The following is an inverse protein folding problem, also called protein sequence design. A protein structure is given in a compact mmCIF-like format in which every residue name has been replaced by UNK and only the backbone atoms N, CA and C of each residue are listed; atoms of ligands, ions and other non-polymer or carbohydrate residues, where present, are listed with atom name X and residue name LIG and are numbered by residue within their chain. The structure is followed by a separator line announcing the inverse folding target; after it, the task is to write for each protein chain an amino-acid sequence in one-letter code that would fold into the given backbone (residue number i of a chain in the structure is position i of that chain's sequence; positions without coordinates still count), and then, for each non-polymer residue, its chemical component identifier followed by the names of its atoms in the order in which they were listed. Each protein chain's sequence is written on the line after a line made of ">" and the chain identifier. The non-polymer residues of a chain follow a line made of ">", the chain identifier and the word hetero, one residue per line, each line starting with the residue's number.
data_IF_266325211821
#
_entry.id   IF_266325211821
#
_cell.length_a   1.000
_cell.length_b   1.000
_cell.length_c   1.000
_cell.angle_alpha   90.00
_cell.angle_beta   90.00
_cell.angle_gamma   90.00
#
_symmetry.space_group_name_H-M   'P 1'
#
loop_
_entity.id
_entity.type
_entity.pdbx_description
1 polymer ?
#
# COMPACT_ATOMS: atom_id res chain seq x y z
N UNK A 1 13.29 -8.28 1.25
CA UNK A 1 11.72 -8.64 1.39
C UNK A 1 11.29 -9.18 2.95
N UNK A 2 12.31 -9.90 3.91
CA UNK A 2 12.29 -10.44 4.88
C UNK A 2 12.03 -9.32 6.04
N UNK A 3 12.74 -8.28 5.87
CA UNK A 3 11.98 -6.64 6.87
C UNK A 3 10.88 -6.32 6.63
N UNK A 4 10.40 -6.13 5.52
CA UNK A 4 9.35 -5.38 5.48
C UNK A 4 8.37 -6.55 5.13
N UNK A 5 8.43 -7.94 5.23
CA UNK A 5 6.84 -8.57 6.17
C UNK A 5 6.92 -8.89 7.43
N UNK A 6 8.34 -8.42 8.19
CA UNK A 6 7.87 -7.78 9.60
C UNK A 6 7.14 -6.71 9.72
N UNK A 7 7.24 -5.52 9.13
CA UNK A 7 7.06 -4.17 9.52
C UNK A 7 5.14 -4.35 8.79
N UNK A 8 5.22 -5.22 7.96
CA UNK A 8 3.73 -5.21 6.90
C UNK A 8 3.08 -6.13 7.94
N UNK A 9 3.42 -7.13 8.31
CA UNK A 9 2.86 -8.16 9.51
C UNK A 9 1.11 -8.23 8.24
N UNK A 10 1.62 -9.39 6.94
CA UNK A 10 0.80 -10.13 6.29
C UNK A 10 -0.34 -10.39 7.25
N UNK A 11 -1.61 -10.51 6.66
CA UNK A 11 -2.79 -11.65 7.57
C UNK A 11 -3.99 -11.55 6.88
N UNK A 12 -3.74 -11.00 5.62
CA UNK A 12 -4.71 -11.86 4.24
C UNK A 12 -3.58 -11.92 3.14
N UNK A 13 -4.43 -12.95 1.71
CA UNK A 13 -3.58 -12.89 0.53
C UNK A 13 -3.10 -11.93 0.07
N UNK A 14 -3.95 -10.59 -0.13
CA UNK A 14 -4.01 -9.42 -0.78
C UNK A 14 -2.80 -8.58 -0.14
N UNK A 15 -2.55 -8.80 0.63
CA UNK A 15 -0.83 -8.65 1.36
C UNK A 15 0.12 -8.94 0.86
N UNK A 16 -0.16 -10.17 0.44
CA UNK A 16 0.78 -10.97 -0.33
C UNK A 16 1.59 -10.40 -1.48
N UNK A 17 0.08 -10.45 -2.34
CA UNK A 17 0.39 -9.98 -3.91
C UNK A 17 1.21 -8.68 -3.52
N UNK A 18 0.95 -8.19 -2.93
CA UNK A 18 0.89 -6.80 -3.28
C UNK A 18 2.70 -6.17 -2.45
N UNK A 19 3.32 -7.61 -1.27
CA UNK A 19 4.56 -7.63 -1.26
C UNK A 19 5.29 -7.56 -2.72
N UNK A 20 5.17 -8.53 -3.52
CA UNK A 20 5.16 -8.91 -5.00
C UNK A 20 5.44 -7.94 -5.70
N UNK A 21 4.69 -7.05 -5.73
CA UNK A 21 4.09 -5.75 -6.46
C UNK A 21 5.32 -4.42 -6.33
N UNK A 22 5.28 -4.84 -4.61
CA UNK A 22 5.63 -3.36 -3.73
C UNK A 22 7.67 -3.45 -3.70
N UNK A 23 7.87 -4.84 -3.84
CA UNK A 23 9.28 -5.19 -3.49
C UNK A 23 9.98 -4.70 -4.69
N UNK A 24 10.26 -3.63 -5.22
CA UNK A 24 10.69 -3.60 -6.55
C UNK A 24 11.22 -2.07 -6.37
N UNK A 25 12.46 -1.60 -7.63
CA UNK A 25 12.83 -0.46 -7.82
C UNK A 25 12.46 0.46 -7.57
N UNK A 26 11.70 0.64 -8.44
CA UNK A 26 10.53 2.17 -8.50
C UNK A 26 9.19 2.41 -7.26
N UNK A 27 8.79 1.30 -6.76
CA UNK A 27 7.97 1.46 -5.42
C UNK A 27 8.88 1.43 -4.25
N UNK A 28 10.17 1.33 -4.03
CA UNK A 28 11.09 1.17 -3.53
C UNK A 28 11.22 2.69 -3.12
N UNK A 29 12.31 3.07 -4.09
CA UNK A 29 12.31 4.19 -4.03
C UNK A 29 11.38 5.80 -3.85
N UNK A 30 10.32 5.31 -4.37
CA UNK A 30 8.85 6.48 -3.73
C UNK A 30 8.57 5.70 -2.67
N UNK A 31 9.15 5.21 -1.72
CA UNK A 31 8.86 4.51 -0.17
C UNK A 31 7.43 3.74 -0.25
N UNK A 32 6.72 3.43 -1.48
CA UNK A 32 5.05 2.53 -1.50
C UNK A 32 4.96 1.64 -0.57
N UNK A 33 6.63 0.59 -0.35
CA UNK A 33 6.14 -0.26 0.15
C UNK A 33 6.17 0.11 1.75
N UNK A 34 6.92 0.86 2.04
CA UNK A 34 6.62 1.28 3.00
C UNK A 34 5.39 1.79 3.79
N UNK A 35 5.41 2.66 2.85
CA UNK A 35 3.76 3.42 3.33
C UNK A 35 2.76 2.68 3.46
N UNK A 36 2.83 1.53 2.44
CA UNK A 36 1.50 0.69 2.34
C UNK A 36 1.68 -0.51 3.86
N UNK A 37 2.85 -0.74 4.47
CA UNK A 37 2.95 -1.41 5.96
C UNK A 37 2.27 -0.28 7.12
N UNK A 38 3.04 0.98 7.07
CA UNK A 38 2.66 1.94 8.09
C UNK A 38 1.04 1.58 8.08
N UNK A 39 0.51 2.54 6.64
CA UNK A 39 -0.62 2.34 7.06
C UNK A 39 -1.58 1.24 7.20
N UNK A 40 -1.27 0.38 6.55
CA UNK A 40 -2.13 -0.82 6.70
C UNK A 40 -2.14 -1.25 8.68
N UNK A 41 -0.97 -1.02 9.18
CA UNK A 41 -0.77 -1.43 10.74
C UNK A 41 -1.62 0.29 11.69
N UNK A 42 -1.94 1.43 10.71
CA UNK A 42 -2.28 2.40 11.04
C UNK A 42 -1.64 3.10 12.20
N UNK A 43 -0.38 3.12 11.62
CA UNK A 43 0.52 3.89 12.00
C UNK A 43 1.03 5.05 11.05
N UNK A 44 0.49 5.30 10.23
CA UNK A 44 -0.03 6.45 8.58
C UNK A 44 -0.94 6.16 8.43
N UNK A 45 -1.53 7.80 8.75
CA UNK A 45 -2.66 8.42 7.92
C UNK A 45 -2.91 8.08 6.47
N UNK A 46 -4.24 7.69 5.97
CA UNK A 46 -4.14 7.37 4.33
C UNK A 46 -4.89 9.24 4.15
N UNK A 47 -3.49 9.62 3.28
CA UNK A 47 -3.91 10.55 2.54
C UNK A 47 -4.56 10.52 1.09
N UNK A 48 -5.81 10.81 0.74
CA UNK A 48 -6.13 11.04 -0.78
C UNK A 48 -5.49 11.88 -1.60
N UNK A 49 -4.91 11.28 -2.79
CA UNK A 49 -4.57 12.22 -4.14
C UNK A 49 -4.97 13.27 -3.99
N UNK A 50 -6.04 13.59 -4.18
CA UNK A 50 -7.07 14.86 -3.94
C UNK A 50 -7.95 14.60 -3.44
N UNK A 51 -8.82 15.59 -2.76
CA UNK A 51 -9.98 15.65 -2.18
C UNK A 51 -11.16 14.98 -3.00
N UNK A 52 -10.99 15.87 -4.02
CA UNK A 52 -12.47 15.22 -4.91
C UNK A 52 -12.10 13.98 -5.51
N UNK A 53 -10.98 13.32 -5.18
CA UNK A 53 -10.85 11.59 -5.65
C UNK A 53 -10.97 10.78 -4.58
N UNK A 54 -10.95 11.63 -3.52
CA UNK A 54 -11.24 10.28 -2.14
C UNK A 54 -12.18 9.38 -2.26
N UNK A 55 -13.65 10.12 -2.72
CA UNK A 55 -15.01 8.95 -2.41
C UNK A 55 -14.59 8.34 -3.86
N UNK A 56 -14.72 8.22 -4.97
CA UNK A 56 -14.64 8.27 -5.78
C UNK A 56 -13.82 6.95 -5.97
N UNK A 57 -12.63 7.11 -5.46
CA UNK A 57 -11.29 6.08 -5.32
C UNK A 57 -11.04 4.80 -4.49
N UNK A 58 -12.39 5.76 -3.19
CA UNK A 58 -12.05 4.71 -1.92
C UNK A 58 -12.56 3.26 -2.01
N UNK A 59 -13.25 2.49 -2.75
CA UNK A 59 -13.28 1.22 -3.34
C UNK A 59 -11.84 0.64 -3.92
N UNK A 60 -11.25 1.57 -4.78
CA UNK A 60 -10.34 0.69 -5.75
C UNK A 60 -8.88 1.06 -4.83
N UNK A 61 -8.42 1.66 -4.43
CA UNK A 61 -7.53 2.20 -3.28
C UNK A 61 -7.55 1.66 -2.03
N UNK A 62 -8.75 1.19 -2.12
CA UNK A 62 -9.27 0.53 -0.38
C UNK A 62 -7.95 -0.53 0.18
N UNK A 63 -8.20 -1.56 -0.87
CA UNK A 63 -7.47 -2.85 -1.03
C UNK A 63 -5.91 -2.98 -0.37
N UNK A 64 -5.11 -1.33 -0.92
CA UNK A 64 -3.66 -1.07 -0.70
C UNK A 64 -3.51 0.35 0.09
N UNK A 65 -4.52 0.72 0.85
CA UNK A 65 -4.36 1.94 2.00
C UNK A 65 -3.88 2.94 1.28
N UNK A 66 -4.90 3.19 -0.09
CA UNK A 66 -4.36 4.80 -0.59
C UNK A 66 -3.27 4.30 -1.77
N UNK A 67 -2.98 3.35 -2.23
CA UNK A 67 -1.74 3.31 -2.82
C UNK A 67 -2.18 2.72 -4.35
N UNK A 68 -1.65 3.80 -5.41
CA UNK A 68 -1.82 2.82 -6.71
C UNK A 68 -0.61 1.50 -7.03
N UNK A 69 -1.21 0.96 -6.81
CA UNK A 69 0.01 -0.56 -6.75
C UNK A 69 -0.10 -1.49 -8.32
N UNK A 70 -1.81 -2.05 -8.59
CA UNK A 70 -1.67 -2.29 -9.37
C UNK A 70 -1.75 -1.74 -11.16
N UNK A 71 -1.97 -2.22 -12.15
CA UNK A 71 -2.34 -1.53 -13.34
C UNK A 71 -3.31 -1.86 -13.68
N UNK A 72 -4.28 -2.59 -13.13
CA UNK A 72 -5.63 -2.57 -12.89
C UNK A 72 -6.47 -1.98 -11.95
#
# INVERSE_FOLDING_TARGET
>A
MRSLLRQMQPDNFEDISAVSALYRPGPMGMNSHTNYAERKNGRQEITPIHPELEEPLKEVLGLTYGLIVYQE
#
